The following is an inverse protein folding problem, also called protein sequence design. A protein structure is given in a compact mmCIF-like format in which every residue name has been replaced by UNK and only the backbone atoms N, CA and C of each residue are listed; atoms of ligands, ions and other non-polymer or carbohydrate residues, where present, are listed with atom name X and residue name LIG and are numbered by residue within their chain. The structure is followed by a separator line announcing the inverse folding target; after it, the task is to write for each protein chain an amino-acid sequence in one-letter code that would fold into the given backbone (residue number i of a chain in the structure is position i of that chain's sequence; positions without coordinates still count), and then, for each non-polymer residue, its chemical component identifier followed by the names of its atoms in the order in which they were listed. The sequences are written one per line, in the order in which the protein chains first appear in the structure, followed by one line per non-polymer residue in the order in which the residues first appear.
data_IF_509973127328
#
_entry.id   IF_509973127328
#
_cell.length_a   1.000
_cell.length_b   1.000
_cell.length_c   1.000
_cell.angle_alpha   90.00
_cell.angle_beta   90.00
_cell.angle_gamma   90.00
#
_symmetry.space_group_name_H-M   'P 1'
#
loop_
_entity.id
_entity.type
_entity.pdbx_description
1 polymer ?
#
# COMPACT_ATOMS: atom_id res chain seq x y z
N UNK A 1 -5.63 8.51 18.88
CA UNK A 1 -6.77 7.63 17.95
C UNK A 1 -6.52 7.03 16.98
N UNK A 2 -5.67 6.90 16.26
CA UNK A 2 -5.05 6.22 14.72
C UNK A 2 -5.08 4.53 14.81
N UNK A 3 -5.43 4.02 16.63
CA UNK A 3 -4.93 2.48 17.02
C UNK A 3 -5.65 1.48 16.46
N UNK A 4 -6.98 1.87 16.47
CA UNK A 4 -7.90 0.47 16.98
C UNK A 4 -7.98 -0.34 15.98
N UNK A 5 -7.86 0.15 14.25
CA UNK A 5 -7.86 -0.65 13.26
C UNK A 5 -6.43 -1.04 12.29
N UNK A 6 -5.32 -0.33 13.47
CA UNK A 6 -4.14 -1.06 11.82
C UNK A 6 -3.56 -1.72 13.13
N UNK A 7 -3.64 -1.79 14.36
CA UNK A 7 -3.54 -3.38 15.15
C UNK A 7 -4.04 -4.61 14.53
N UNK A 8 -5.02 -4.69 13.90
CA UNK A 8 -5.15 -6.14 12.98
C UNK A 8 -4.89 -5.91 12.13
N UNK A 9 -4.06 -5.08 10.95
CA UNK A 9 -3.65 -4.81 10.00
C UNK A 9 -1.97 -4.28 10.08
N UNK A 10 -2.01 -4.70 10.90
CA UNK A 10 0.02 -4.20 11.35
C UNK A 10 0.80 -5.90 11.09
N UNK A 11 -0.27 -6.90 11.56
CA UNK A 11 0.26 -8.23 11.21
C UNK A 11 -0.48 -8.99 10.77
N UNK A 12 -1.64 -9.02 9.96
CA UNK A 12 -2.44 -9.64 9.07
C UNK A 12 -1.94 -10.87 8.20
N UNK A 13 -2.62 -11.57 7.77
CA UNK A 13 -2.51 -12.13 6.83
C UNK A 13 -3.49 -11.33 5.67
N UNK A 14 -3.16 -10.60 4.75
CA UNK A 14 -3.44 -9.39 3.92
C UNK A 14 -3.91 -10.67 2.89
N UNK A 15 -5.09 -10.86 2.32
CA UNK A 15 -4.82 -11.86 1.06
C UNK A 15 -4.76 -10.97 -0.37
N UNK A 16 -3.88 -11.82 -0.94
CA UNK A 16 -4.36 -11.03 -2.11
C UNK A 16 -5.66 -11.09 -3.10
N UNK A 17 -6.06 -9.34 -3.55
CA UNK A 17 -7.85 -9.89 -4.49
C UNK A 17 -7.08 -9.40 -5.89
N UNK A 18 -6.20 -8.25 -5.86
CA UNK A 18 -6.04 -8.06 -6.85
C UNK A 18 -4.43 -7.68 -7.34
N UNK A 19 -3.66 -8.02 -8.57
CA UNK A 19 -2.10 -7.41 -8.62
C UNK A 19 -2.46 -6.45 -10.04
N UNK A 20 -2.10 -5.18 -9.73
CA UNK A 20 -1.83 -4.86 -11.41
C UNK A 20 -0.56 -4.25 -11.50
N UNK A 21 0.74 -4.66 -10.85
CA UNK A 21 1.99 -4.78 -11.10
C UNK A 21 2.62 -5.75 -9.64
N UNK A 22 3.79 -6.31 -10.84
CA UNK A 22 4.94 -6.92 -9.74
C UNK A 22 5.24 -7.14 -10.36
N UNK A 23 7.13 -6.29 -10.15
CA UNK A 23 8.22 -6.51 -10.73
C UNK A 23 8.63 -7.07 -9.49
N UNK A 24 10.81 -7.40 -9.43
CA UNK A 24 11.62 -7.42 -8.74
C UNK A 24 11.55 -6.10 -7.57
N UNK A 25 11.20 -5.29 -8.27
CA UNK A 25 11.02 -3.92 -7.13
C UNK A 25 9.81 -3.06 -6.65
N UNK A 26 8.99 -3.42 -7.26
CA UNK A 26 7.56 -2.73 -7.30
C UNK A 26 6.09 -3.94 -7.22
N UNK A 27 5.57 -3.65 -6.34
CA UNK A 27 4.24 -4.34 -6.02
C UNK A 27 3.30 -3.37 -6.36
N UNK A 28 2.16 -3.26 -6.95
CA UNK A 28 0.97 -2.71 -7.02
C UNK A 28 -0.22 -3.38 -6.82
N UNK A 29 -0.68 -3.57 -5.80
CA UNK A 29 -1.84 -4.84 -5.31
C UNK A 29 -3.11 -3.94 -4.64
N UNK A 30 -4.42 -5.03 -4.60
CA UNK A 30 -5.48 -4.59 -3.41
C UNK A 30 -4.97 -5.53 -2.64
N UNK A 31 -5.19 -5.49 -1.65
CA UNK A 31 -5.44 -6.60 -0.64
C UNK A 31 -6.33 -6.56 0.48
N UNK A 32 -7.01 -7.48 1.01
CA UNK A 32 -8.21 -7.41 1.92
C UNK A 32 -7.19 -8.06 3.22
N UNK A 33 -7.65 -8.03 4.72
CA UNK A 33 -7.76 -7.89 5.83
C UNK A 33 -8.46 -9.32 5.82
N UNK A 34 -7.58 -10.42 6.04
CA UNK A 34 -8.89 -11.83 6.37
C UNK A 34 -9.61 -11.90 7.90
N UNK A 35 -9.07 -11.04 8.73
CA UNK A 35 -9.37 -10.83 10.34
C UNK A 35 -10.47 -9.93 9.64
N UNK A 36 -10.30 -8.54 9.62
CA UNK A 36 -11.37 -7.51 9.47
C UNK A 36 -12.32 -7.20 8.00
N UNK A 37 -11.99 -7.99 7.06
CA UNK A 37 -11.97 -7.79 5.97
C UNK A 37 -12.04 -6.26 5.65
N UNK A 38 -11.09 -5.28 6.13
CA UNK A 38 -11.53 -4.57 5.03
C UNK A 38 -10.20 -4.24 4.12
N UNK A 39 -10.22 -3.56 3.12
CA UNK A 39 -9.74 -3.42 1.79
C UNK A 39 -8.33 -2.16 1.48
N UNK A 40 -7.20 -2.17 1.33
CA UNK A 40 -5.92 -1.73 1.61
C UNK A 40 -5.91 -1.55 0.27
N UNK A 41 -4.97 -0.40 -0.51
CA UNK A 41 -4.36 -0.29 -1.69
C UNK A 41 -2.85 -0.31 -1.19
N UNK A 42 -2.19 -1.13 -1.90
CA UNK A 42 -0.82 -2.22 -1.34
C UNK A 42 0.07 -1.51 -2.77
N UNK A 43 0.95 -0.31 -2.49
CA UNK A 43 2.44 -0.23 -3.19
C UNK A 43 3.44 -0.53 -2.38
N UNK A 44 4.16 -1.25 -2.83
CA UNK A 44 5.44 -1.32 -2.08
C UNK A 44 6.76 -1.18 -3.46
N UNK A 45 7.41 -0.06 -3.05
CA UNK A 45 8.58 0.12 -3.64
C UNK A 45 10.12 -0.46 -3.06
N UNK A 46 11.43 -0.66 -3.51
CA UNK A 46 12.37 -1.26 -3.00
C UNK A 46 13.23 0.03 -4.14
N UNK A 47 14.08 0.45 -3.74
CA UNK A 47 14.93 1.59 -4.07
C UNK A 47 16.18 0.81 -3.59
N UNK A 48 17.01 0.32 -4.37
CA UNK A 48 18.64 0.06 -5.08
C UNK A 48 19.12 1.26 -4.85
N UNK A 49 20.14 1.22 -3.76
CA UNK A 49 21.17 2.45 -3.94
C UNK A 49 22.49 1.99 -3.84
N UNK A 50 22.59 2.57 -5.15
CA UNK A 50 24.24 1.82 -6.17
C UNK A 50 25.89 2.07 -5.23
N UNK A 51 25.83 2.38 -4.05
CA UNK A 51 26.87 2.20 -3.37
C UNK A 51 27.13 1.54 -2.16
N UNK A 52 26.51 0.62 -1.99
CA UNK A 52 26.33 -0.44 -1.05
C UNK A 52 24.77 -1.07 -0.97
N UNK A 53 25.27 -2.23 -0.80
CA UNK A 53 24.23 -3.90 -0.45
C UNK A 53 22.93 -3.40 0.06
N UNK A 54 22.13 -1.78 0.29
CA UNK A 54 21.54 -1.38 0.92
C UNK A 54 20.43 -1.05 0.27
N UNK A 55 19.30 -2.21 0.86
CA UNK A 55 18.27 -1.80 -0.15
C UNK A 55 17.32 -1.27 0.79
N UNK A 56 16.28 0.38 0.38
CA UNK A 56 15.12 0.93 0.78
C UNK A 56 14.19 0.46 0.43
N UNK A 57 13.07 -0.09 1.61
CA UNK A 57 11.89 -0.71 0.92
C UNK A 57 10.89 0.21 1.51
N UNK A 58 10.02 0.71 0.64
CA UNK A 58 8.54 1.78 1.45
C UNK A 58 7.77 0.76 0.66
N UNK A 59 6.49 0.86 1.91
CA UNK A 59 5.43 0.12 1.45
C UNK A 59 4.26 1.24 1.66
N UNK A 60 3.21 1.61 1.25
CA UNK A 60 2.42 2.43 1.37
C UNK A 60 0.99 1.54 1.54
N UNK A 61 0.26 1.72 2.48
CA UNK A 61 -1.24 1.21 2.76
C UNK A 61 -2.17 2.48 2.94
N UNK A 62 -3.08 2.16 1.84
CA UNK A 62 -3.96 3.46 1.83
C UNK A 62 -5.47 2.35 1.99
N UNK A 63 -6.28 3.01 3.28
CA UNK A 63 -7.80 2.05 3.00
C UNK A 63 -8.65 2.62 2.13
N UNK A 64 -9.17 1.58 1.44
CA UNK A 64 -10.31 1.51 0.29
C UNK A 64 -11.97 1.38 0.88
N UNK A 65 -12.72 1.89 0.85
CA UNK A 65 -13.91 1.72 1.01
C UNK A 65 -14.16 0.02 0.24
N UNK A 66 -15.56 -0.42 0.20
CA UNK A 66 -15.68 -1.98 -0.33
C UNK A 66 -16.06 -1.22 -1.72
N UNK A 67 -16.77 -0.58 -2.35
CA UNK A 67 -17.36 0.00 -3.75
C UNK A 67 -15.90 0.17 -3.99
N UNK A 68 -15.19 1.14 -3.76
CA UNK A 68 -13.60 1.82 -4.03
C UNK A 68 -12.68 -0.05 -4.66
N UNK A 69 -12.60 -0.33 -3.89
CA UNK A 69 -12.30 -2.21 -3.64
C UNK A 69 -12.71 -2.54 -5.18
N UNK A 70 -14.11 -2.92 -4.83
CA UNK A 70 -14.76 -4.11 -5.87
C UNK A 70 -14.34 -2.93 -7.70
N UNK A 71 -14.11 -1.24 -7.91
CA UNK A 71 -14.32 -0.93 -8.89
C UNK A 71 -12.68 -1.12 -9.08
N UNK A 72 -11.98 -0.94 -8.31
CA UNK A 72 -10.13 -1.16 -8.73
C UNK A 72 -9.84 -2.67 -9.06
N UNK A 73 -10.64 -3.61 -7.93
CA UNK A 73 -10.66 -5.19 -8.64
C UNK A 73 -11.47 -5.34 -9.67
N UNK A 74 -11.95 -4.71 -10.44
CA UNK A 74 -12.30 -4.68 -12.03
C UNK A 74 -11.65 -4.03 -12.82
N UNK A 75 -10.90 -3.05 -12.95
CA UNK A 75 -10.03 -2.57 -13.65
C UNK A 75 -9.13 -2.56 -14.51
N UNK A 76 -9.01 -2.55 -15.43
CA UNK A 76 -8.06 -2.79 -16.10
C UNK A 76 -6.59 -2.79 -16.04
N UNK A 77 -6.03 -1.28 -15.09
CA UNK A 77 -5.03 -0.61 -14.62
C UNK A 77 -5.63 -0.43 -13.41
N UNK A 78 -3.77 0.04 -12.83
CA UNK A 78 -3.89 0.58 -11.11
C UNK A 78 -4.48 1.79 -11.28
N UNK A 79 -4.91 2.28 -10.58
CA UNK A 79 -5.34 3.86 -9.99
C UNK A 79 -4.23 4.69 -9.93
N UNK A 80 -4.31 6.20 -10.65
CA UNK A 80 -3.37 7.20 -10.50
C UNK A 80 -3.05 7.53 -8.96
N UNK A 81 -1.79 7.68 -8.61
CA UNK A 81 -1.39 7.41 -7.36
C UNK A 81 -1.93 9.34 -6.40
N UNK A 82 -2.29 9.83 -7.63
CA UNK A 82 -2.35 10.95 -7.32
C UNK A 82 -3.96 11.08 -6.57
N UNK A 83 -5.02 10.38 -6.91
CA UNK A 83 -5.96 9.90 -6.04
C UNK A 83 -6.34 9.80 -4.54
N UNK A 84 -4.70 9.53 -4.10
CA UNK A 84 -4.12 9.42 -2.60
C UNK A 84 -3.42 10.32 -2.31
N UNK A 85 -2.99 11.34 -3.06
CA UNK A 85 -2.52 11.77 -2.41
C UNK A 85 -2.68 13.03 -1.41
N UNK A 86 -3.61 13.65 -0.99
CA UNK A 86 -3.98 13.26 0.27
C UNK A 86 -5.14 12.32 1.24
N UNK A 87 -5.12 10.99 1.00
CA UNK A 87 -5.82 10.29 1.78
C UNK A 87 -4.41 9.64 2.71
N UNK A 88 -5.30 9.98 4.21
CA UNK A 88 -4.78 9.37 5.10
C UNK A 88 -4.10 7.99 5.00
N UNK A 89 -2.94 7.41 5.25
CA UNK A 89 -2.72 6.21 4.97
C UNK A 89 -1.38 5.99 6.52
N UNK A 90 -0.80 4.71 5.81
CA UNK A 90 0.75 4.33 6.45
C UNK A 90 1.35 4.05 5.55
N UNK A 91 2.47 4.30 6.01
CA UNK A 91 4.24 3.61 5.10
C UNK A 91 4.67 2.87 6.25
N UNK A 92 5.07 1.56 5.37
CA UNK A 92 6.00 0.94 6.28
C UNK A 92 7.28 0.88 5.59
N UNK A 93 8.36 1.42 6.25
CA UNK A 93 9.37 2.02 6.07
C UNK A 93 10.82 0.78 6.85
N UNK A 94 12.18 1.57 7.04
CA UNK A 94 13.20 0.67 7.98
C UNK A 94 13.18 0.90 8.58
N UNK A 95 12.69 2.45 9.45
CA UNK A 95 12.42 2.83 10.77
C UNK A 95 11.43 2.58 11.13
N UNK A 96 10.32 1.46 10.72
CA UNK A 96 8.81 1.08 10.80
C UNK A 96 7.47 1.46 10.39
N UNK A 97 6.40 1.36 10.79
CA UNK A 97 5.26 1.67 10.60
C UNK A 97 4.46 3.40 11.09
N UNK A 98 4.66 4.16 10.34
CA UNK A 98 4.32 5.57 10.14
C UNK A 98 2.64 6.23 9.21
N UNK A 99 2.50 6.93 10.38
CA UNK A 99 1.10 7.05 9.51
C UNK A 99 1.47 9.26 8.69
N UNK A 100 0.82 8.63 7.74
CA UNK A 100 0.70 9.68 6.38
C UNK A 100 -0.26 10.24 5.81
N UNK A 101 0.13 11.16 5.61
CA UNK A 101 -1.26 12.51 5.36
C UNK A 101 -1.15 11.70 3.66
N UNK A 102 -0.66 11.14 3.03
CA UNK A 102 -1.03 10.73 1.56
C UNK A 102 -0.17 10.08 1.08
N UNK A 103 0.09 9.43 0.34
CA UNK A 103 0.83 8.83 -0.52
C UNK A 103 1.53 9.86 -1.71
N UNK A 104 3.04 9.89 -1.51
CA UNK A 104 3.79 10.28 -2.61
C UNK A 104 3.39 9.92 -3.67
N UNK A 105 3.45 11.24 -4.71
CA UNK A 105 3.17 11.43 -6.28
C UNK A 105 4.29 11.47 -6.60
N UNK A 106 5.02 10.19 -6.70
CA UNK A 106 5.97 9.79 -7.34
C UNK A 106 6.01 9.14 -8.98
N UNK A 107 6.06 9.92 -9.63
CA UNK A 107 6.71 9.90 -11.27
C UNK A 107 7.20 11.04 -11.61
N UNK A 108 8.67 10.75 -10.96
CA UNK A 108 9.73 11.47 -12.27
C UNK A 108 11.33 10.48 -11.62
#
# INVERSE_FOLDING_TARGET
MASEYVDCCENPSLEKVKVFLSTDYDIVAIRRCRSCGCYWYYWMKERTFSDADTYDRSIWYVRLNPEEANVLADASAAPELSLFKDRPGLLKDSDGMNAIRGIPRFLE
#
